data_IF_721687100045
#
_entry.id   IF_721687100045
#
_cell.length_a   1.000
_cell.length_b   1.000
_cell.length_c   1.000
_cell.angle_alpha   90.00
_cell.angle_beta   90.00
_cell.angle_gamma   90.00
#
_symmetry.space_group_name_H-M   'P 1'
#
loop_
_entity.id
_entity.type
_entity.pdbx_description
1 polymer ?
#
# COMPACT_ATOMS: atom_id res chain seq x y z
N UNK A 1 13.55 2.24 20.37
CA UNK A 1 12.60 2.79 19.44
C UNK A 1 11.74 1.36 18.75
N UNK A 2 10.75 1.44 18.79
CA UNK A 2 9.34 0.36 18.25
C UNK A 2 8.67 1.27 17.15
N UNK A 3 8.59 -0.57 15.94
CA UNK A 3 8.06 -0.45 14.95
C UNK A 3 6.72 -0.96 14.61
N UNK A 4 6.05 -0.34 14.04
CA UNK A 4 4.68 -1.77 13.80
C UNK A 4 5.21 -1.52 11.87
N UNK A 5 4.77 -2.71 11.27
CA UNK A 5 4.82 -2.86 10.06
C UNK A 5 3.47 -3.80 9.37
N UNK A 6 3.03 -3.17 8.18
CA UNK A 6 1.72 -3.62 7.55
C UNK A 6 1.49 -3.60 6.07
N UNK A 7 1.37 -4.83 5.47
CA UNK A 7 1.57 -4.79 3.81
C UNK A 7 2.92 -4.69 3.52
N UNK A 8 3.96 -4.82 4.22
CA UNK A 8 4.95 -4.68 3.43
C UNK A 8 6.19 -6.03 4.07
N UNK A 9 7.29 -5.95 3.26
CA UNK A 9 8.06 -7.24 3.41
C UNK A 9 9.44 -6.90 3.30
N UNK A 10 10.43 -5.90 3.79
CA UNK A 10 11.13 -5.06 3.68
C UNK A 10 12.29 -5.84 3.32
N UNK A 11 13.07 -7.03 3.76
CA UNK A 11 13.43 -8.31 3.72
C UNK A 11 13.74 -8.29 2.54
N UNK A 12 12.45 -8.43 1.71
CA UNK A 12 12.34 -8.79 0.52
C UNK A 12 12.66 -7.49 -0.74
N UNK A 13 11.76 -6.62 -0.19
CA UNK A 13 11.41 -5.26 -1.10
C UNK A 13 12.46 -4.86 -1.43
N UNK A 14 13.35 -4.01 -0.53
CA UNK A 14 14.20 -3.34 -0.58
C UNK A 14 15.61 -3.95 -0.92
N UNK A 15 16.40 -3.43 -1.71
CA UNK A 15 17.94 -2.85 -1.94
C UNK A 15 18.87 -3.42 -0.63
N UNK A 16 19.91 -3.90 -0.67
CA UNK A 16 20.29 -4.46 0.06
C UNK A 16 19.82 -4.87 1.42
N UNK A 17 19.62 -6.61 1.49
CA UNK A 17 18.92 -6.94 2.70
C UNK A 17 19.52 -7.06 3.67
N UNK A 18 20.87 -7.22 3.48
CA UNK A 18 22.22 -6.78 4.70
C UNK A 18 21.68 -5.52 5.63
N UNK A 19 21.61 -4.42 4.72
CA UNK A 19 21.23 -3.29 5.40
C UNK A 19 19.82 -3.28 6.33
N UNK A 20 19.63 -3.57 5.26
CA UNK A 20 17.77 -4.14 5.93
C UNK A 20 17.55 -4.53 7.20
N UNK A 21 18.71 -6.01 7.21
CA UNK A 21 18.17 -6.87 8.52
C UNK A 21 18.83 -6.05 9.83
N UNK A 22 20.32 -5.01 9.70
CA UNK A 22 21.11 -4.59 10.72
C UNK A 22 20.08 -3.16 11.11
N UNK A 23 18.93 -3.02 10.21
CA UNK A 23 18.46 -1.65 11.08
C UNK A 23 17.33 -2.25 11.42
N UNK A 24 16.68 -3.31 11.13
CA UNK A 24 15.55 -3.85 11.87
C UNK A 24 16.00 -4.51 13.28
N UNK A 25 17.28 -5.16 13.45
CA UNK A 25 17.99 -5.39 14.53
C UNK A 25 18.02 -4.83 15.41
N UNK A 26 18.06 -3.26 15.43
CA UNK A 26 17.87 -2.23 16.34
C UNK A 26 17.27 -1.73 16.78
N UNK A 27 15.81 -2.22 16.59
CA UNK A 27 14.69 -1.44 16.88
C UNK A 27 14.40 -2.24 18.30
N UNK A 28 14.04 -1.90 19.56
CA UNK A 28 13.75 -2.28 20.78
C UNK A 28 12.75 -2.91 20.56
N UNK A 29 11.79 -2.71 20.04
CA UNK A 29 10.72 -4.00 19.62
C UNK A 29 9.92 -3.33 18.16
N UNK A 30 9.81 -5.16 17.53
CA UNK A 30 9.01 -4.36 16.00
C UNK A 30 7.85 -5.97 16.00
N UNK A 31 6.84 -5.02 15.90
CA UNK A 31 5.96 -5.87 15.56
C UNK A 31 5.28 -6.10 13.82
N UNK A 32 4.57 -7.16 13.51
CA UNK A 32 4.23 -6.81 11.88
C UNK A 32 2.85 -7.74 11.80
N UNK A 33 2.10 -6.97 10.80
CA UNK A 33 1.00 -8.12 10.52
C UNK A 33 1.54 -8.58 9.32
N UNK A 34 0.92 -9.61 9.07
CA UNK A 34 1.46 -10.28 7.76
C UNK A 34 0.01 -11.67 7.56
N UNK A 35 0.13 -11.94 6.51
CA UNK A 35 -0.74 -13.57 6.18
C UNK A 35 0.48 -14.47 6.00
N UNK A 36 1.51 -14.27 5.71
CA UNK A 36 2.57 -15.89 5.92
C UNK A 36 3.39 -15.13 6.66
N UNK A 37 4.43 -16.08 7.16
CA UNK A 37 5.54 -15.66 7.57
C UNK A 37 6.66 -15.57 6.67
N UNK A 38 6.81 -13.96 6.06
CA UNK A 38 8.20 -13.93 5.62
C UNK A 38 9.16 -13.48 6.18
N UNK A 39 10.24 -13.67 5.40
CA UNK A 39 11.59 -13.12 6.42
C UNK A 39 11.28 -11.92 6.93
N UNK A 40 10.79 -10.98 6.64
CA UNK A 40 10.46 -9.57 7.74
C UNK A 40 9.95 -10.29 8.77
N UNK A 41 8.41 -11.06 8.58
CA UNK A 41 7.92 -11.78 9.92
C UNK A 41 8.69 -12.52 11.09
N UNK A 42 9.54 -13.20 10.75
CA UNK A 42 10.50 -13.74 10.88
C UNK A 42 11.75 -12.87 11.88
N UNK A 43 11.41 -11.90 11.82
CA UNK A 43 12.54 -10.98 12.95
C UNK A 43 11.77 -9.75 13.35
N UNK A 44 10.16 -10.41 13.64
CA UNK A 44 9.17 -9.10 14.53
C UNK A 44 9.32 -10.10 16.00
N UNK A 45 9.33 -9.22 16.80
CA UNK A 45 9.34 -9.90 18.53
C UNK A 45 7.65 -10.28 18.14
N UNK A 46 6.36 -9.65 17.76
CA UNK A 46 5.34 -10.30 17.03
C UNK A 46 4.63 -9.82 16.13
N UNK A 47 4.07 -11.06 15.86
CA UNK A 47 3.53 -11.19 14.42
C UNK A 47 2.05 -11.37 14.42
N UNK A 48 0.43 -10.74 14.01
CA UNK A 48 -0.37 -9.97 13.84
C UNK A 48 -0.53 -11.12 12.83
N UNK A 49 -1.83 -11.96 12.86
CA UNK A 49 -2.15 -12.79 11.64
C UNK A 49 -2.90 -11.96 10.76
N UNK A 50 -3.41 -11.73 9.74
CA UNK A 50 -3.99 -10.44 8.73
C UNK A 50 -5.34 -11.52 8.27
N UNK A 51 -6.06 -11.06 8.13
CA UNK A 51 -7.17 -12.11 7.08
C UNK A 51 -7.37 -11.52 5.49
N UNK A 52 -7.24 -12.23 4.43
CA UNK A 52 -7.39 -12.18 3.84
C UNK A 52 -8.52 -11.72 3.14
N UNK A 53 -8.86 -10.98 1.54
CA UNK A 53 -9.26 -10.34 1.10
C UNK A 53 -10.56 -10.89 0.75
N UNK A 54 -10.99 -12.22 1.10
CA UNK A 54 -12.12 -13.25 1.15
C UNK A 54 -12.71 -13.04 2.37
N UNK A 55 -11.67 -12.48 3.66
CA UNK A 55 -12.50 -13.45 5.19
C UNK A 55 -12.89 -12.17 5.77
N UNK A 56 -13.06 -11.13 4.90
CA UNK A 56 -14.05 -9.79 5.41
C UNK A 56 -14.66 -9.14 4.38
N UNK A 57 -15.84 -8.17 5.17
CA UNK A 57 -16.38 -6.97 3.98
C UNK A 57 -15.35 -5.92 3.89
N UNK A 58 -15.31 -5.90 2.26
CA UNK A 58 -14.37 -4.31 2.27
C UNK A 58 -14.82 -3.79 1.29
N UNK A 59 -14.43 -2.52 1.10
CA UNK A 59 -14.54 -1.60 -0.27
C UNK A 59 -13.51 -1.06 -1.10
N UNK A 60 -13.52 -1.60 -1.88
CA UNK A 60 -12.33 -1.67 -2.84
C UNK A 60 -12.56 -0.48 -3.98
N UNK A 61 -11.25 0.05 -4.17
CA UNK A 61 -10.71 1.08 -5.55
C UNK A 61 -9.97 0.91 -6.20
N UNK A 62 -10.02 0.53 -7.33
CA UNK A 62 -9.29 -0.12 -8.44
C UNK A 62 -8.32 1.69 -8.64
N UNK A 63 -7.62 2.08 -8.33
CA UNK A 63 -6.65 2.93 -8.62
C UNK A 63 -6.90 4.14 -9.38
N UNK A 64 -6.56 5.38 -9.41
CA UNK A 64 -6.30 6.13 -10.07
C UNK A 64 -6.94 6.33 -11.43
N UNK A 65 -8.25 6.66 -11.77
CA UNK A 65 -8.48 7.00 -12.89
C UNK A 65 -9.71 6.08 -13.36
N UNK A 66 -9.74 4.71 -12.45
CA UNK A 66 -10.83 4.09 -13.42
C UNK A 66 -12.53 4.63 -12.69
N UNK A 67 -12.85 5.09 -12.28
CA UNK A 67 -14.16 5.79 -11.25
C UNK A 67 -15.11 5.01 -11.01
N UNK A 68 -14.18 3.89 -10.55
CA UNK A 68 -14.99 2.44 -9.61
C UNK A 68 -14.51 2.26 -8.15
N UNK A 69 -15.75 1.89 -7.42
CA UNK A 69 -15.58 1.69 -6.18
C UNK A 69 -16.62 0.23 -6.20
N UNK A 70 -15.61 -0.60 -5.72
CA UNK A 70 -15.84 -2.57 -5.40
C UNK A 70 -16.40 -2.62 -4.08
N UNK A 71 -17.79 -3.32 -4.71
CA UNK A 71 -18.08 -4.01 -2.95
C UNK A 71 -17.53 -5.22 -2.70
N UNK A 72 -16.64 -5.49 -2.00
CA UNK A 72 -15.99 -6.83 -1.70
C UNK A 72 -16.46 -7.56 -0.29
N UNK A 73 -17.64 -7.94 -0.52
CA UNK A 73 -18.15 -8.75 0.36
C UNK A 73 -17.32 -9.95 0.64
N UNK A 74 -17.71 -10.58 2.37
CA UNK A 74 -16.73 -11.41 2.88
C UNK A 74 -17.43 -12.88 2.26
N UNK A 75 -16.77 -13.91 2.09
CA UNK A 75 -17.27 -14.73 1.35
C UNK A 75 -16.76 -16.36 2.50
N UNK A 76 -15.56 -16.07 3.01
CA UNK A 76 -15.37 -17.09 4.55
C UNK A 76 -15.01 -16.41 5.48
N UNK A 77 -15.36 -16.93 6.59
CA UNK A 77 -14.49 -16.92 8.07
C UNK A 77 -13.15 -16.57 7.78
N UNK A 78 -12.44 -15.95 8.17
CA UNK A 78 -11.21 -15.72 8.66
C UNK A 78 -10.96 -17.13 9.41
N UNK A 79 -9.52 -17.59 9.33
CA UNK A 79 -8.95 -18.76 9.91
C UNK A 79 -8.43 -18.11 11.08
N UNK A 80 -8.85 -19.06 12.56
CA UNK A 80 -8.53 -18.69 13.95
C UNK A 80 -8.68 -17.44 14.60
N UNK A 81 -7.23 -16.49 14.60
CA UNK A 81 -7.38 -15.29 15.13
C UNK A 81 -6.98 -14.28 14.22
N UNK A 82 -6.64 -14.23 12.95
CA UNK A 82 -6.70 -13.59 11.75
C UNK A 82 -7.71 -12.03 11.61
N UNK A 83 -7.25 -11.06 11.63
CA UNK A 83 -7.99 -9.57 11.26
C UNK A 83 -7.44 -8.85 10.17
N UNK A 84 -8.88 -8.51 9.74
CA UNK A 84 -8.65 -7.56 8.47
C UNK A 84 -7.17 -6.14 9.11
N UNK A 85 -6.48 -5.68 8.26
CA UNK A 85 -5.57 -5.01 8.20
C UNK A 85 -5.74 -3.67 9.26
N UNK A 86 -7.00 -3.25 8.88
CA UNK A 86 -7.95 -1.95 9.20
C UNK A 86 -8.74 -2.09 10.47
N UNK A 87 -8.78 -3.11 11.20
CA UNK A 87 -9.44 -3.38 12.12
C UNK A 87 -7.97 -3.85 13.03
N UNK A 88 -6.81 -3.91 12.69
CA UNK A 88 -5.91 -4.38 13.62
C UNK A 88 -5.51 -2.97 14.07
N UNK A 89 -5.18 -2.07 12.65
CA UNK A 89 -4.82 -0.53 13.29
C UNK A 89 -6.03 0.45 14.04
N UNK A 90 -7.44 -0.20 13.71
CA UNK A 90 -8.09 0.44 14.74
C UNK A 90 -8.13 0.46 16.02
N UNK A 91 -7.84 -1.01 16.37
CA UNK A 91 -7.72 -1.73 17.74
C UNK A 91 -6.20 -1.07 18.44
N UNK A 92 -5.69 -0.73 17.94
CA UNK A 92 -4.12 -0.59 18.29
C UNK A 92 -3.95 1.11 18.85
N UNK A 93 -4.66 1.68 17.60
CA UNK A 93 -5.15 3.36 17.53
C UNK A 93 -6.08 3.85 19.03
N UNK A 94 -6.87 2.69 18.77
CA UNK A 94 -7.49 2.97 20.28
C UNK A 94 -6.76 2.49 21.77
N UNK A 95 -5.68 2.04 21.61
CA UNK A 95 -5.01 1.82 22.59
C UNK A 95 -4.11 2.87 22.68
N UNK A 96 -3.36 2.92 22.09
CA UNK A 96 -2.15 4.54 21.80
C UNK A 96 -2.38 5.71 21.38
N UNK A 97 -3.59 6.10 21.83
CA UNK A 97 -4.28 7.15 21.44
C UNK A 97 -5.69 7.47 22.05
N UNK A 98 -6.30 8.98 21.49
CA UNK A 98 -7.54 9.13 22.10
C UNK A 98 -8.82 8.58 21.73
N UNK A 99 -9.49 7.51 21.71
CA UNK A 99 -10.42 6.87 21.27
C UNK A 99 -11.42 7.54 20.38
N UNK A 100 -11.35 8.36 20.86
CA UNK A 100 -12.69 9.55 19.52
C UNK A 100 -12.09 9.75 18.23
N UNK A 101 -10.93 9.25 17.72
CA UNK A 101 -10.63 9.25 16.33
C UNK A 101 -10.33 7.83 15.74
N UNK A 102 -11.43 6.97 16.50
CA UNK A 102 -11.25 5.45 15.67
C UNK A 102 -13.22 4.96 16.57
N UNK A 103 -12.96 4.03 15.12
CA UNK A 103 -14.29 3.58 15.16
C UNK A 103 -14.43 2.43 16.00
N UNK A 104 -16.40 2.50 16.94
CA UNK A 104 -16.54 1.38 17.23
C UNK A 104 -15.71 -0.14 17.11
N UNK A 105 -16.60 0.13 15.65
CA UNK A 105 -16.08 -1.52 15.20
C UNK A 105 -16.05 -1.02 13.87
N UNK A 106 -15.28 -2.28 13.15
CA UNK A 106 -14.65 -2.09 11.27
C UNK A 106 -16.18 -1.96 10.34
N UNK A 107 -17.36 -2.43 11.02
CA UNK A 107 -18.57 -2.26 10.29
C UNK A 107 -18.92 -0.65 10.26
N UNK A 108 -19.03 -0.13 12.01
CA UNK A 108 -18.86 1.56 11.47
C UNK A 108 -18.22 2.13 10.58
N UNK A 109 -16.68 1.81 10.15
CA UNK A 109 -16.21 2.34 9.30
C UNK A 109 -16.46 2.29 8.09
N UNK A 110 -16.98 1.38 7.31
CA UNK A 110 -17.06 1.05 6.17
C UNK A 110 -18.89 1.67 5.44
N UNK A 111 -19.62 2.44 6.96
CA UNK A 111 -21.17 2.39 6.67
C UNK A 111 -20.10 4.25 6.72
N UNK A 112 -19.29 4.77 7.30
CA UNK A 112 -18.92 6.05 7.11
C UNK A 112 -18.53 6.54 6.18
N UNK A 113 -17.19 5.30 5.78
CA UNK A 113 -16.84 5.55 4.17
C UNK A 113 -17.91 5.68 3.09
N UNK A 114 -18.98 4.85 2.80
CA UNK A 114 -20.37 4.83 2.38
C UNK A 114 -21.09 6.07 2.64
N UNK A 115 -20.94 6.24 3.37
CA UNK A 115 -21.89 7.86 3.72
C UNK A 115 -22.50 9.00 2.90
N UNK A 116 -21.53 9.14 1.91
CA UNK A 116 -21.50 10.38 0.69
C UNK A 116 -22.22 9.85 -0.23
N UNK A 117 -22.36 8.51 -0.09
CA UNK A 117 -22.86 8.22 -2.00
C UNK A 117 -24.52 7.42 -1.24
N UNK A 118 -25.22 7.74 -0.38
CA UNK A 118 -26.61 7.84 0.45
C UNK A 118 -26.93 5.77 0.42
N UNK A 119 -25.30 5.30 0.34
CA UNK A 119 -25.84 4.00 0.95
C UNK A 119 -25.33 3.26 2.29
N UNK A 120 -25.77 2.04 2.23
CA UNK A 120 -24.88 1.08 3.54
C UNK A 120 -24.83 0.12 3.20
N UNK A 121 -23.63 0.03 3.74
CA UNK A 121 -22.80 -1.62 3.21
C UNK A 121 -23.86 -2.83 2.50
N UNK A 122 -24.86 -2.92 2.81
CA UNK A 122 -25.34 -4.55 2.56
C UNK A 122 -25.66 -3.58 1.23
N UNK A 123 -26.39 -2.57 0.71
CA UNK A 123 -26.98 -2.24 -0.53
C UNK A 123 -25.95 -2.22 -1.38
N UNK A 124 -24.70 -1.39 -0.53
CA UNK A 124 -23.25 -1.27 -1.80
C UNK A 124 -22.95 -2.70 -2.16
N UNK A 125 -23.14 -4.09 -1.42
CA UNK A 125 -22.54 -5.52 -1.66
C UNK A 125 -23.81 -5.74 -2.53
N UNK A 126 -24.77 -5.58 -2.96
CA UNK A 126 -25.94 -6.20 -3.49
C UNK A 126 -26.37 -5.31 -4.89
N UNK A 127 -25.10 -4.25 -4.41
CA UNK A 127 -24.86 -3.44 -6.33
C UNK A 127 -23.99 -3.64 -6.79
N UNK A 128 -22.73 -4.78 -5.67
CA UNK A 128 -21.65 -4.57 -6.10
C UNK A 128 -20.56 -3.72 -6.67
N UNK A 129 -21.34 -2.43 -7.57
CA UNK A 129 -19.90 -1.77 -7.76
C UNK A 129 -20.87 -0.29 -7.23
N UNK A 130 -19.97 1.17 -7.43
CA UNK A 130 -20.01 2.10 -7.64
C UNK A 130 -19.61 2.93 -9.01
N UNK A 131 -20.05 3.73 -9.93
CA UNK A 131 -19.04 4.03 -10.89
C UNK A 131 -19.72 5.28 -10.76
N UNK A 132 -18.36 6.66 -10.78
CA UNK A 132 -18.64 7.83 -11.24
C UNK A 132 -19.12 8.12 -12.51
N UNK A 133 -19.04 9.32 -12.48
CA UNK A 133 -19.86 9.81 -13.69
C UNK A 133 -18.14 10.14 -14.81
N UNK A 134 -18.46 10.06 -16.16
CA UNK A 134 -17.71 9.65 -17.14
C UNK A 134 -17.38 11.04 -17.26
N UNK A 135 -16.49 11.88 -16.88
CA UNK A 135 -16.04 13.13 -17.63
C UNK A 135 -14.62 12.62 -18.44
N UNK A 136 -15.33 13.23 -19.70
CA UNK A 136 -14.22 13.05 -20.74
C UNK A 136 -13.78 14.60 -21.16
N UNK A 137 -12.41 14.53 -21.10
CA UNK A 137 -11.39 15.73 -21.59
C UNK A 137 -11.92 16.92 -20.15
N UNK A 138 -12.08 16.29 -19.00
CA UNK A 138 -11.99 17.17 -17.39
C UNK A 138 -11.09 18.30 -17.15
N UNK A 139 -9.85 17.92 -17.99
CA UNK A 139 -9.08 19.10 -17.77
C UNK A 139 -9.29 20.46 -19.26
N UNK A 140 -9.97 20.25 -20.19
CA UNK A 140 -9.87 21.30 -20.78
C UNK A 140 -10.89 22.38 -20.19
N UNK A 141 -11.47 22.40 -19.53
CA UNK A 141 -12.26 23.87 -18.74
C UNK A 141 -10.94 24.16 -17.33
N UNK A 142 -10.80 23.51 -16.51
CA UNK A 142 -10.27 23.49 -15.27
C UNK A 142 -8.78 23.48 -15.71
N UNK A 143 -8.61 23.46 -16.39
CA UNK A 143 -6.58 22.71 -16.45
C UNK A 143 -6.00 21.95 -16.11
N UNK A 144 -5.07 21.92 -15.40
CA UNK A 144 -4.15 20.79 -15.01
C UNK A 144 -4.02 21.70 -13.44
N UNK A 145 -4.02 20.85 -12.44
CA UNK A 145 -3.75 21.53 -10.91
C UNK A 145 -1.86 21.21 -10.92
N UNK A 146 -1.27 21.98 -11.60
CA UNK A 146 0.33 22.20 -11.85
C UNK A 146 0.46 23.54 -11.59
N UNK A 147 1.38 24.36 -11.72
CA UNK A 147 1.97 25.72 -11.62
C UNK A 147 1.24 26.81 -12.81
N UNK A 148 1.59 26.24 -13.79
CA UNK A 148 1.63 26.33 -15.47
C UNK A 148 -0.16 26.14 -15.80
N UNK A 149 -0.99 25.28 -14.76
CA UNK A 149 -2.24 24.88 -15.62
C UNK A 149 -2.35 23.99 -16.77
N UNK A 150 -0.91 23.56 -16.76
CA UNK A 150 -0.64 22.84 -18.29
C UNK A 150 0.17 21.33 -17.43
N UNK A 151 0.31 20.27 -18.51
CA UNK A 151 1.09 19.19 -18.20
C UNK A 151 2.33 19.49 -18.05
N UNK A 152 3.30 19.90 -16.73
CA UNK A 152 4.31 20.03 -16.81
C UNK A 152 5.16 19.01 -17.46
N UNK A 153 5.98 19.10 -18.17
CA UNK A 153 7.38 18.17 -18.58
C UNK A 153 8.76 18.38 -18.04
N UNK A 154 8.89 19.77 -17.97
CA UNK A 154 10.28 20.50 -17.42
C UNK A 154 9.35 20.75 -15.64
N UNK A 155 10.07 19.98 -14.37
CA UNK A 155 9.65 19.73 -13.48
C UNK A 155 10.93 20.89 -12.68
N UNK A 156 10.75 22.50 -12.65
CA UNK A 156 11.20 23.15 -12.58
C UNK A 156 11.80 23.05 -10.65
N UNK A 157 10.62 22.21 -10.12
CA UNK A 157 11.04 22.44 -8.17
C UNK A 157 12.22 21.34 -8.20
N UNK A 158 12.41 20.46 -9.30
CA UNK A 158 13.61 20.07 -9.20
C UNK A 158 14.87 20.28 -8.79
N UNK A 159 15.06 21.43 -9.25
CA UNK A 159 16.26 22.35 -9.32
C UNK A 159 16.40 22.74 -8.22
N UNK A 160 15.52 23.33 -6.84
CA UNK A 160 15.29 23.51 -5.42
C UNK A 160 16.31 22.32 -4.79
N UNK A 161 16.22 21.09 -5.32
CA UNK A 161 17.07 19.84 -4.81
C UNK A 161 18.05 19.58 -5.57
N UNK A 162 18.65 20.51 -6.25
CA UNK A 162 19.99 19.90 -6.87
C UNK A 162 19.73 19.05 -8.08
N UNK A 163 18.71 18.72 -8.58
CA UNK A 163 18.57 17.87 -9.44
C UNK A 163 17.86 18.16 -11.20
N UNK A 164 18.40 17.47 -11.76
CA UNK A 164 17.84 17.62 -13.58
C UNK A 164 16.25 18.14 -13.14
N UNK A 165 15.80 19.03 -13.60
CA UNK A 165 14.24 19.24 -14.22
C UNK A 165 13.50 18.18 -15.26
N UNK A 166 14.83 17.62 -15.86
CA UNK A 166 14.56 16.97 -16.85
C UNK A 166 15.21 15.28 -16.68
N UNK A 167 14.47 14.31 -16.67
CA UNK A 167 15.53 13.30 -16.95
C UNK A 167 16.37 13.07 -17.77
N UNK A 168 17.51 12.98 -17.40
CA UNK A 168 18.67 12.83 -18.58
C UNK A 168 19.60 11.70 -18.08
N UNK A 169 19.84 10.92 -19.29
CA UNK A 169 20.93 9.37 -19.25
C UNK A 169 21.87 10.01 -18.77
N UNK A 170 22.56 9.51 -17.43
CA UNK A 170 23.53 10.25 -17.14
C UNK A 170 25.03 9.04 -16.98
N UNK A 171 24.56 7.92 -17.66
CA UNK A 171 25.37 6.45 -17.67
C UNK A 171 24.89 5.52 -16.26
N UNK A 172 24.85 3.98 -17.00
CA UNK A 172 25.21 3.17 -15.99
C UNK A 172 26.35 3.92 -14.92
N UNK A 173 25.69 3.60 -13.75
CA UNK A 173 26.34 4.40 -12.42
C UNK A 173 27.67 3.03 -11.98
N UNK A 174 27.77 2.27 -12.83
CA UNK A 174 28.50 0.87 -12.29
C UNK A 174 29.70 0.80 -13.45
N UNK A 175 30.60 1.49 -12.93
CA UNK A 175 32.36 0.90 -13.82
C UNK A 175 32.33 -0.31 -13.47
N UNK A 176 33.18 -1.32 -14.52
CA UNK A 176 33.36 -2.18 -14.30
C UNK A 176 34.55 -2.62 -12.91
N UNK A 177 33.73 -3.78 -12.20
CA UNK A 177 34.44 -4.16 -10.71
C UNK A 177 35.45 -5.22 -11.27
N UNK A 178 36.68 -5.42 -10.98
CA UNK A 178 37.14 -6.49 -11.62
C UNK A 178 37.28 -7.77 -10.89
N UNK A 179 36.49 -7.31 -9.88
CA UNK A 179 36.60 -8.35 -8.33
C UNK A 179 34.91 -8.92 -8.56
N UNK A 180 34.03 -7.95 -9.18
CA UNK A 180 32.84 -8.76 -9.93
C UNK A 180 32.30 -8.04 -10.74
N UNK A 181 33.12 -8.97 -11.96
CA UNK A 181 32.96 -8.72 -13.58
C UNK A 181 31.46 -9.12 -14.19
N UNK A 182 30.49 -9.63 -13.26
CA UNK A 182 29.28 -9.81 -13.53
C UNK A 182 28.52 -8.94 -13.61
N UNK A 183 27.03 -8.41 -14.58
CA UNK A 183 26.43 -7.51 -14.61
C UNK A 183 24.88 -8.34 -13.99
N UNK A 184 24.26 -8.24 -12.81
CA UNK A 184 23.24 -8.44 -12.51
C UNK A 184 22.18 -8.01 -13.29
N UNK A 185 21.11 -8.58 -14.11
CA UNK A 185 19.88 -7.65 -14.66
C UNK A 185 18.71 -8.55 -13.90
N UNK A 186 17.47 -8.11 -14.08
CA UNK A 186 16.17 -8.94 -12.98
C UNK A 186 15.51 -7.95 -14.45
N UNK A 187 14.13 -9.17 -14.64
CA UNK A 187 13.11 -9.00 -15.11
C UNK A 187 11.79 -9.39 -14.93
N UNK A 188 10.73 -8.33 -14.89
CA UNK A 188 9.27 -8.90 -14.35
C UNK A 188 8.87 -9.64 -14.36
N UNK A 189 8.82 -10.83 -13.90
CA UNK A 189 7.68 -12.49 -14.48
C UNK A 189 6.55 -12.27 -14.00
N UNK A 190 5.62 -12.56 -15.31
CA UNK A 190 4.46 -12.38 -14.88
C UNK A 190 3.54 -13.50 -14.18
N UNK A 191 4.59 -14.57 -13.08
CA UNK A 191 4.09 -15.08 -12.36
C UNK A 191 4.57 -15.05 -10.90
N UNK A 192 4.98 -13.69 -11.07
CA UNK A 192 5.75 -12.97 -9.66
C UNK A 192 5.23 -11.93 -9.77
N UNK A 193 4.53 -11.16 -8.50
CA UNK A 193 4.72 -9.98 -8.37
C UNK A 193 4.83 -9.96 -6.81
N UNK A 194 5.64 -8.99 -6.60
CA UNK A 194 6.23 -8.63 -5.16
C UNK A 194 6.65 -9.36 -4.27
N UNK A 195 5.84 -10.09 -3.84
CA UNK A 195 6.01 -11.53 -2.46
C UNK A 195 5.07 -12.64 -2.76
N UNK A 196 4.31 -12.41 -4.08
CA UNK A 196 2.94 -12.73 -4.01
C UNK A 196 3.21 -14.05 -5.12
N UNK A 197 2.49 -14.82 -5.18
CA UNK A 197 2.56 -16.09 -6.66
C UNK A 197 3.35 -16.89 -6.51
N UNK A 198 4.36 -17.10 -5.38
CA UNK A 198 5.37 -18.24 -4.85
C UNK A 198 5.05 -19.78 -4.81
N UNK A 199 3.73 -20.18 -5.20
CA UNK A 199 2.85 -21.32 -4.86
C UNK A 199 2.18 -21.72 -6.17
#
# INVERSE_FOLDING_TARGET
>A
KAAYMQCVNPMLGYADSRQTYDTLMKLDFFAISDIFMTPSALLADIVLPAATHFEFDDIGHYGIGHGYVLARPKVVDPPAECWPDLKILNELGKSLTSSEHWHDNYRGFLEEVLAPSGLNYSRFADQGYLKGDDQFKKYEASGFRTPTGKVELFLSQAEKFKLSPLPCFTGLPEEEDPDYPLVLTSSKSPFYLHSSYRW
#
